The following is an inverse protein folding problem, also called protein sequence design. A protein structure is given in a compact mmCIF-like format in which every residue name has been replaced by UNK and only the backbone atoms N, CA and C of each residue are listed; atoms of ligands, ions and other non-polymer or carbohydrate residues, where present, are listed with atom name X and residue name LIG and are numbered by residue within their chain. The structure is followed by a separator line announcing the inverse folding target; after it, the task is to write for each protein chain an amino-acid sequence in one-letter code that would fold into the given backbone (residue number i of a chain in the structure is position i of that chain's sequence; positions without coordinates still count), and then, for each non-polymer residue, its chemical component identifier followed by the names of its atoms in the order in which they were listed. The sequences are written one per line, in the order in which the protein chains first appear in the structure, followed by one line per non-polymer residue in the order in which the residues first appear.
data_IF_065245023894
#
_entry.id   IF_065245023894
#
_cell.length_a   1.000
_cell.length_b   1.000
_cell.length_c   1.000
_cell.angle_alpha   90.00
_cell.angle_beta   90.00
_cell.angle_gamma   90.00
#
_symmetry.space_group_name_H-M   'P 1'
#
loop_
_entity.id
_entity.type
_entity.pdbx_description
1 polymer ?
#
# COMPACT_ATOMS: atom_id res chain seq x y z
N UNK A 1 2.11 18.04 15.34
CA UNK A 1 0.73 17.77 14.53
C UNK A 1 0.60 16.96 14.08
N UNK A 2 2.00 16.42 12.71
CA UNK A 2 2.34 15.65 11.88
C UNK A 2 1.78 14.60 12.33
N UNK A 3 2.05 14.02 13.46
CA UNK A 3 2.61 12.41 14.00
C UNK A 3 0.95 12.42 14.01
N UNK A 4 -0.06 12.99 14.84
CA UNK A 4 -1.44 12.83 15.24
C UNK A 4 -1.99 12.65 14.13
N UNK A 5 -1.73 13.30 12.63
CA UNK A 5 -2.64 13.54 11.97
C UNK A 5 -2.33 11.86 10.89
N UNK A 6 -1.06 11.97 10.96
CA UNK A 6 -0.92 10.82 10.10
C UNK A 6 -1.31 9.09 10.96
N UNK A 7 -1.49 9.34 12.40
CA UNK A 7 -2.06 8.57 13.29
C UNK A 7 -3.26 8.56 13.04
N UNK A 8 -4.18 9.49 12.83
CA UNK A 8 -5.16 8.97 12.56
C UNK A 8 -5.79 8.73 11.31
N UNK A 9 -4.72 9.16 10.35
CA UNK A 9 -4.91 8.42 8.65
C UNK A 9 -4.93 6.92 8.79
N UNK A 10 -3.56 6.59 9.39
CA UNK A 10 -3.25 4.88 10.16
C UNK A 10 -4.47 4.46 10.86
N UNK A 11 -5.13 4.77 11.50
CA UNK A 11 -6.00 3.85 12.49
C UNK A 11 -6.99 3.86 11.71
N UNK A 12 -7.64 5.18 10.59
CA UNK A 12 -8.65 4.47 9.67
C UNK A 12 -8.17 3.65 8.51
N UNK A 13 -6.98 3.80 8.02
CA UNK A 13 -6.75 2.64 7.15
C UNK A 13 -6.65 1.02 8.05
N UNK A 14 -6.38 1.19 8.84
CA UNK A 14 -6.35 -0.39 9.43
C UNK A 14 -7.97 -0.65 9.91
N UNK A 15 -8.93 0.48 10.33
CA UNK A 15 -10.20 0.09 10.28
C UNK A 15 -11.10 -0.63 9.00
N UNK A 16 -10.79 0.29 7.94
CA UNK A 16 -11.10 -0.14 6.60
C UNK A 16 -10.80 -1.45 6.27
N UNK A 17 -9.03 -1.63 6.51
CA UNK A 17 -9.01 -3.26 6.01
C UNK A 17 -9.59 -4.12 7.07
N UNK A 18 -9.55 -4.13 8.54
CA UNK A 18 -10.53 -5.16 9.17
C UNK A 18 -11.92 -5.32 8.58
N UNK A 19 -12.41 -4.27 8.66
CA UNK A 19 -14.38 -4.07 8.75
C UNK A 19 -14.60 -3.79 7.54
N UNK A 20 -14.15 -4.32 6.20
CA UNK A 20 -14.58 -4.27 4.96
C UNK A 20 -15.14 -5.34 4.91
N UNK A 21 -16.15 -4.93 5.02
CA UNK A 21 -17.85 -5.94 4.74
C UNK A 21 -18.88 -4.39 4.58
N UNK A 22 -19.78 -5.07 3.52
CA UNK A 22 -20.84 -4.65 3.18
C UNK A 22 -21.67 -3.77 4.10
N UNK A 23 -21.88 -3.96 5.01
CA UNK A 23 -23.03 -3.18 5.85
C UNK A 23 -22.07 -2.04 6.67
N UNK A 24 -21.41 -1.86 7.49
CA UNK A 24 -20.57 -1.43 7.84
C UNK A 24 -19.28 0.02 6.81
N UNK A 25 -19.40 -0.37 5.54
CA UNK A 25 -18.49 -0.26 4.60
C UNK A 25 -18.39 1.63 4.63
N UNK A 26 -19.75 2.36 3.98
CA UNK A 26 -20.09 3.37 3.74
C UNK A 26 -19.20 4.42 5.48
N UNK A 27 -19.52 3.76 6.79
CA UNK A 27 -18.92 4.56 7.55
C UNK A 27 -17.41 4.61 7.48
N UNK A 28 -16.80 3.35 7.83
CA UNK A 28 -15.53 3.14 7.71
C UNK A 28 -14.65 3.94 6.34
N UNK A 29 -15.31 3.86 5.04
CA UNK A 29 -14.92 4.45 4.27
C UNK A 29 -14.80 6.15 3.94
N UNK A 30 -15.87 6.48 4.89
CA UNK A 30 -16.46 8.09 5.33
C UNK A 30 -15.45 8.63 6.71
N UNK A 31 -14.78 7.30 7.60
CA UNK A 31 -14.00 7.94 8.26
C UNK A 31 -12.37 8.02 7.80
N UNK A 32 -12.34 7.29 6.76
CA UNK A 32 -10.84 6.94 6.41
C UNK A 32 -10.55 7.97 5.23
N UNK A 33 -11.92 8.82 4.62
CA UNK A 33 -11.95 9.81 3.47
C UNK A 33 -11.31 11.59 4.20
N UNK A 34 -12.30 11.53 5.15
CA UNK A 34 -12.09 12.54 6.06
C UNK A 34 -10.44 12.71 6.96
N UNK A 35 -10.06 11.88 7.38
CA UNK A 35 -8.49 11.48 7.74
C UNK A 35 -7.69 12.17 6.13
N UNK A 36 -7.92 11.59 5.15
CA UNK A 36 -7.03 11.62 4.16
C UNK A 36 -6.81 12.82 3.41
N UNK A 37 -8.47 13.90 3.68
CA UNK A 37 -8.72 14.75 3.22
C UNK A 37 -8.18 15.72 4.65
N UNK A 38 -8.00 15.82 5.41
CA UNK A 38 -7.26 16.21 6.98
C UNK A 38 -5.73 15.78 6.78
N UNK A 39 -5.53 15.02 6.26
CA UNK A 39 -3.57 14.78 6.13
C UNK A 39 -3.27 15.80 5.20
N UNK A 40 -4.09 15.68 3.73
CA UNK A 40 -3.68 16.59 2.59
C UNK A 40 -3.46 18.26 2.72
N UNK A 41 -4.67 18.19 3.73
CA UNK A 41 -4.26 19.90 3.96
C UNK A 41 -3.13 19.96 5.08
N UNK A 42 -3.17 19.48 5.90
CA UNK A 42 -1.78 19.75 7.09
C UNK A 42 -0.67 19.63 6.58
N UNK A 43 -0.41 18.65 5.84
CA UNK A 43 0.76 18.04 4.93
C UNK A 43 1.16 19.45 3.47
N UNK A 44 0.52 19.77 3.17
CA UNK A 44 0.56 20.83 2.25
C UNK A 44 0.79 22.10 3.18
N UNK A 45 0.47 22.58 4.22
CA UNK A 45 0.80 23.64 5.14
C UNK A 45 2.08 23.35 5.43
N UNK A 46 3.05 22.00 5.78
CA UNK A 46 4.28 22.07 6.44
C UNK A 46 4.69 20.34 5.84
N UNK A 47 4.86 20.38 4.67
CA UNK A 47 5.83 19.47 3.99
C UNK A 47 7.00 19.22 4.62
N UNK A 48 7.64 20.49 5.10
CA UNK A 48 9.49 20.09 5.53
C UNK A 48 9.25 19.21 6.79
N UNK A 49 7.68 19.24 7.58
CA UNK A 49 7.81 18.98 8.85
C UNK A 49 7.15 16.90 8.91
N UNK A 50 6.68 16.61 7.81
CA UNK A 50 6.04 15.67 7.32
C UNK A 50 7.23 15.23 7.03
N UNK A 51 8.42 15.25 6.35
CA UNK A 51 9.33 15.11 5.54
C UNK A 51 10.31 14.76 6.92
N UNK A 52 10.54 15.12 8.02
CA UNK A 52 11.23 15.13 9.41
C UNK A 52 10.88 14.32 9.70
N UNK A 53 9.45 14.08 10.36
CA UNK A 53 9.02 12.54 11.10
C UNK A 53 8.89 12.05 9.92
N UNK A 54 8.87 11.87 8.95
CA UNK A 54 8.71 10.28 8.27
C UNK A 54 10.26 9.66 8.28
N UNK A 55 11.41 10.45 8.29
CA UNK A 55 12.81 10.04 7.55
C UNK A 55 13.03 9.65 9.53
N UNK A 56 12.60 10.28 10.18
CA UNK A 56 12.44 9.74 11.59
C UNK A 56 12.10 8.37 12.12
N UNK A 57 10.71 8.10 11.51
CA UNK A 57 9.52 7.17 12.44
C UNK A 57 10.11 6.41 11.04
N UNK A 58 9.95 6.48 9.25
CA UNK A 58 9.79 5.40 8.65
C UNK A 58 11.84 4.90 8.17
N UNK A 59 12.92 5.59 8.91
CA UNK A 59 13.77 5.57 8.51
C UNK A 59 14.50 3.92 7.35
N UNK A 60 14.03 3.21 7.89
CA UNK A 60 14.56 1.73 6.81
C UNK A 60 13.63 1.62 5.35
N UNK A 61 12.56 2.55 5.21
CA UNK A 61 11.64 2.05 4.41
C UNK A 61 11.11 3.61 3.88
N UNK A 62 12.05 4.37 3.67
CA UNK A 62 11.96 6.11 3.50
C UNK A 62 11.33 6.45 1.78
N UNK A 63 12.08 5.98 1.12
CA UNK A 63 11.27 5.65 0.10
C UNK A 63 9.73 5.46 -0.44
N UNK A 64 9.26 4.33 -0.01
CA UNK A 64 8.13 3.92 0.33
C UNK A 64 7.23 4.78 0.51
N UNK A 65 7.77 4.96 2.08
CA UNK A 65 7.06 6.03 2.89
C UNK A 65 7.27 7.51 2.36
N UNK A 66 7.77 7.64 1.63
CA UNK A 66 7.50 9.00 0.90
C UNK A 66 6.40 8.63 -0.54
N UNK A 67 6.85 7.57 -1.10
CA UNK A 67 5.81 7.83 -2.14
C UNK A 67 4.04 7.58 -1.78
N UNK A 68 4.10 6.83 -0.78
CA UNK A 68 2.94 6.33 0.24
C UNK A 68 2.49 8.03 0.55
N UNK A 69 3.25 8.68 1.05
CA UNK A 69 2.89 9.96 1.38
C UNK A 69 2.36 11.28 0.15
N UNK A 70 3.03 11.07 -1.09
CA UNK A 70 3.00 11.44 -2.08
C UNK A 70 1.80 10.93 -2.51
N UNK A 71 1.16 9.93 -2.61
CA UNK A 71 0.04 9.57 -3.06
C UNK A 71 -1.17 9.65 -2.71
N UNK A 72 -0.75 9.70 -1.10
CA UNK A 72 -1.81 10.26 -0.47
C UNK A 72 -2.33 11.42 -0.76
N UNK A 73 -1.20 12.24 -0.47
CA UNK A 73 -1.41 13.89 -1.00
C UNK A 73 -2.55 13.87 -2.67
N UNK A 74 -1.94 13.32 -3.44
CA UNK A 74 -2.57 13.24 -4.73
C UNK A 74 -4.07 12.02 -5.05
N UNK A 75 -4.79 11.60 -3.99
CA UNK A 75 -5.48 10.64 -3.62
C UNK A 75 -6.48 12.00 -3.31
N UNK A 76 -6.10 12.26 -2.31
CA UNK A 76 -6.85 13.61 -1.60
C UNK A 76 -7.08 14.41 -2.59
N UNK A 77 -6.40 14.97 -3.29
CA UNK A 77 -6.46 16.41 -4.06
C UNK A 77 -7.48 16.01 -5.23
N UNK A 78 -7.00 14.91 -6.09
CA UNK A 78 -8.04 14.43 -6.84
C UNK A 78 -8.93 14.63 -6.58
N UNK A 79 -9.98 13.73 -5.48
CA UNK A 79 -11.01 13.33 -4.91
C UNK A 79 -12.04 14.87 -4.64
N UNK A 80 -11.42 15.54 -4.57
CA UNK A 80 -11.77 17.32 -4.31
C UNK A 80 -12.36 17.58 -5.52
N UNK A 81 -11.21 17.09 -7.01
CA UNK A 81 -11.32 18.14 -7.70
C UNK A 81 -12.63 17.63 -8.66
N UNK A 82 -13.23 16.32 -8.36
CA UNK A 82 -14.46 15.50 -8.84
C UNK A 82 -14.77 16.28 -10.36
N UNK A 83 -14.52 16.48 -11.46
CA UNK A 83 -14.91 16.74 -12.56
C UNK A 83 -13.93 16.68 -14.12
N UNK A 84 -13.93 15.52 -14.48
CA UNK A 84 -13.22 15.34 -15.87
C UNK A 84 -12.84 13.65 -16.17
N UNK A 85 -12.71 13.48 -17.46
CA UNK A 85 -12.32 11.49 -17.69
C UNK A 85 -10.41 11.97 -17.67
N UNK A 86 -10.14 13.21 -17.58
CA UNK A 86 -8.70 13.15 -17.56
C UNK A 86 -7.90 12.49 -16.11
N UNK A 87 -8.88 12.67 -15.32
CA UNK A 87 -8.82 12.65 -13.27
C UNK A 87 -8.59 11.09 -13.58
N UNK A 88 -9.25 9.77 -14.45
CA UNK A 88 -8.82 8.66 -14.38
C UNK A 88 -7.95 7.75 -14.53
N UNK A 89 -7.00 8.86 -15.88
CA UNK A 89 -6.06 8.11 -16.19
C UNK A 89 -4.35 8.58 -14.75
N UNK A 90 -4.80 9.68 -14.06
CA UNK A 90 -4.23 9.92 -12.83
C UNK A 90 -4.12 8.76 -11.61
N UNK A 91 -5.72 8.01 -11.63
CA UNK A 91 -6.50 7.27 -10.74
C UNK A 91 -5.82 6.49 -10.83
N UNK A 92 -5.41 5.60 -12.27
CA UNK A 92 -5.00 4.49 -12.78
C UNK A 92 -3.93 4.25 -12.47
N UNK A 93 -2.63 5.62 -12.85
CA UNK A 93 -1.14 5.60 -12.61
C UNK A 93 -1.17 5.54 -11.23
N UNK A 94 -2.01 6.07 -10.33
CA UNK A 94 -1.27 6.20 -8.84
C UNK A 94 -1.78 4.45 -8.46
N UNK A 95 -3.04 3.82 -8.74
CA UNK A 95 -3.37 2.80 -8.10
C UNK A 95 -2.25 1.74 -8.88
N UNK A 96 -1.62 1.44 -9.83
CA UNK A 96 -0.24 1.60 -10.48
C UNK A 96 0.38 1.36 -9.77
N UNK A 97 1.11 2.53 -9.41
CA UNK A 97 2.10 3.29 -8.03
C UNK A 97 1.96 2.42 -6.93
N UNK A 98 0.66 2.76 -6.36
CA UNK A 98 0.51 1.81 -4.79
C UNK A 98 0.58 0.11 -5.54
N UNK A 99 0.48 -0.53 -6.34
CA UNK A 99 0.72 -1.94 -6.47
C UNK A 99 2.57 -1.69 -5.96
N UNK A 100 3.32 -1.60 -7.34
CA UNK A 100 4.69 -1.45 -7.35
C UNK A 100 4.94 -0.91 -5.50
N UNK A 101 4.27 -0.28 -5.12
CA UNK A 101 4.78 0.41 -3.90
C UNK A 101 4.29 -0.70 -2.92
N UNK A 102 4.05 -1.31 -2.88
CA UNK A 102 3.65 -2.68 -2.18
C UNK A 102 4.38 -3.84 -2.49
N UNK A 103 4.55 -4.04 -3.58
CA UNK A 103 6.39 -5.11 -3.60
C UNK A 103 7.22 -4.55 -3.77
N UNK A 104 6.99 -3.30 -3.67
CA UNK A 104 8.83 -2.65 -3.11
C UNK A 104 8.70 -2.81 -1.58
N UNK A 105 7.42 -2.64 -0.82
CA UNK A 105 7.74 -2.50 0.41
C UNK A 105 8.37 -4.02 0.93
N UNK A 106 7.57 -5.25 0.70
CA UNK A 106 7.88 -6.67 0.37
C UNK A 106 9.48 -6.80 -0.07
N UNK A 107 10.22 -5.98 -0.65
CA UNK A 107 11.33 -6.03 -1.11
C UNK A 107 12.07 -5.77 0.09
N UNK A 108 11.92 -4.55 0.27
CA UNK A 108 12.56 -4.05 1.34
C UNK A 108 12.69 -4.31 2.67
N UNK A 109 11.62 -4.99 2.92
CA UNK A 109 11.43 -5.45 4.17
C UNK A 109 12.65 -6.84 3.90
N UNK A 110 12.84 -7.67 3.00
CA UNK A 110 13.60 -8.85 2.80
C UNK A 110 15.13 -7.96 3.27
N UNK A 111 15.61 -7.02 2.54
CA UNK A 111 16.94 -6.24 2.14
C UNK A 111 17.14 -5.55 3.95
N UNK A 112 16.31 -5.20 4.53
CA UNK A 112 16.31 -4.66 6.05
C UNK A 112 16.46 -5.96 7.17
N UNK A 113 16.00 -7.01 7.16
CA UNK A 113 16.60 -8.17 7.77
C UNK A 113 18.11 -8.61 7.83
N UNK A 114 18.76 -8.23 6.85
CA UNK A 114 20.69 -7.96 6.90
C UNK A 114 20.60 -7.73 8.11
N UNK A 115 19.95 -5.99 8.93
CA UNK A 115 20.69 -5.11 9.23
C UNK A 115 19.78 -5.39 10.60
N UNK A 116 19.03 -6.40 10.88
CA UNK A 116 18.35 -6.90 11.85
C UNK A 116 18.59 -7.80 12.48
N UNK A 117 18.81 -8.93 11.19
CA UNK A 117 19.51 -9.83 12.38
C UNK A 117 21.12 -10.55 12.69
N UNK A 118 21.67 -9.10 11.90
CA UNK A 118 23.03 -9.07 12.54
C UNK A 118 24.35 -9.98 12.11
N UNK A 119 23.68 -11.38 10.96
CA UNK A 119 24.10 -12.52 10.34
C UNK A 119 24.98 -12.12 9.62
N UNK A 120 26.28 -12.63 9.51
CA UNK A 120 27.46 -12.40 8.47
C UNK A 120 27.18 -14.19 7.59
N UNK A 121 26.16 -14.58 7.29
CA UNK A 121 25.77 -15.85 7.07
C UNK A 121 25.68 -15.88 5.54
N UNK A 122 26.69 -15.94 4.82
CA UNK A 122 26.77 -15.66 3.31
C UNK A 122 25.02 -16.95 2.29
N UNK A 123 24.84 -17.53 2.98
CA UNK A 123 24.00 -18.16 2.89
C UNK A 123 22.30 -17.04 2.91
N UNK A 124 22.56 -17.01 4.24
CA UNK A 124 21.21 -15.80 4.61
C UNK A 124 21.27 -14.76 3.62
N UNK A 125 22.08 -14.27 3.48
CA UNK A 125 22.14 -13.18 2.42
C UNK A 125 22.11 -13.40 0.87
N UNK A 126 22.00 -14.49 0.85
CA UNK A 126 21.93 -15.28 -0.90
C UNK A 126 20.08 -15.19 -0.92
N UNK A 127 19.47 -15.65 0.75
CA UNK A 127 18.37 -16.11 -0.01
C UNK A 127 17.47 -15.17 0.80
N UNK A 128 18.01 -14.18 1.39
CA UNK A 128 17.16 -12.72 1.43
C UNK A 128 17.15 -12.10 0.09
N UNK A 129 18.39 -11.61 -0.92
CA UNK A 129 18.84 -11.14 -2.90
C UNK A 129 17.54 -12.24 -3.17
N UNK A 130 17.81 -13.40 -3.31
CA UNK A 130 16.62 -14.42 -4.04
C UNK A 130 15.40 -14.04 -3.37
N UNK A 131 14.87 -13.74 -2.10
CA UNK A 131 13.51 -12.72 -1.84
C UNK A 131 13.27 -12.25 -2.06
N UNK A 132 13.46 -11.03 -2.35
CA UNK A 132 13.88 -9.82 -2.44
C UNK A 132 13.25 -9.43 -4.05
N UNK A 133 14.10 -9.78 -4.83
CA UNK A 133 13.80 -10.03 -6.11
C UNK A 133 12.75 -10.84 -6.73
N UNK A 134 12.35 -11.79 -6.16
CA UNK A 134 11.56 -12.47 -6.62
C UNK A 134 9.72 -12.97 -6.45
N UNK A 135 9.59 -12.50 -4.64
CA UNK A 135 8.75 -12.19 -3.67
C UNK A 135 7.60 -10.96 -3.99
N UNK A 136 6.87 -10.61 -4.23
CA UNK A 136 5.89 -9.71 -4.07
C UNK A 136 5.48 -9.44 -3.21
N UNK A 137 4.48 -8.67 -3.12
CA UNK A 137 3.76 -8.73 -1.61
C UNK A 137 2.53 -9.97 -1.33
N UNK A 138 1.87 -10.18 -2.15
CA UNK A 138 1.35 -11.32 -2.47
C UNK A 138 1.97 -12.97 -1.99
N UNK A 139 1.78 -13.85 -1.08
CA UNK A 139 2.65 -14.58 -1.36
C UNK A 139 1.82 -16.23 -1.35
N UNK A 140 2.37 -16.87 -1.91
CA UNK A 140 1.20 -18.00 -2.23
C UNK A 140 1.73 -18.89 -1.12
N UNK A 141 0.95 -20.41 -0.69
CA UNK A 141 1.32 -21.73 -0.06
C UNK A 141 2.93 -22.07 0.28
N UNK A 142 3.04 -22.44 -1.11
CA UNK A 142 4.31 -22.87 -1.49
C UNK A 142 5.79 -21.81 -0.36
N UNK A 143 5.15 -20.57 -1.20
CA UNK A 143 6.32 -19.83 -0.55
C UNK A 143 6.65 -19.47 0.60
N UNK A 144 5.12 -19.43 1.19
CA UNK A 144 4.97 -19.08 2.97
C UNK A 144 5.77 -20.71 4.10
N UNK A 145 5.64 -21.80 3.20
CA UNK A 145 6.49 -22.89 3.80
C UNK A 145 7.79 -23.03 3.66
N UNK A 146 8.39 -22.10 2.25
CA UNK A 146 9.42 -21.97 2.36
C UNK A 146 10.46 -21.07 3.54
N UNK A 147 9.69 -19.69 3.87
CA UNK A 147 9.68 -18.70 4.61
C UNK A 147 9.42 -19.18 5.37
N UNK A 148 8.76 -19.74 5.69
CA UNK A 148 8.95 -20.71 7.51
C UNK A 148 9.81 -21.57 8.08
N UNK A 149 10.32 -22.55 7.06
CA UNK A 149 11.30 -23.09 7.22
C UNK A 149 13.06 -22.22 7.36
N UNK A 150 12.44 -21.43 6.46
CA UNK A 150 14.50 -20.45 6.32
C UNK A 150 14.49 -19.16 7.94
N UNK A 151 13.03 -18.97 8.11
CA UNK A 151 12.66 -17.97 9.33
C UNK A 151 13.19 -18.94 10.53
N UNK A 152 12.99 -20.12 10.48
CA UNK A 152 13.55 -20.89 11.51
C UNK A 152 15.01 -21.27 11.80
N UNK A 153 15.88 -21.19 10.70
CA UNK A 153 16.76 -21.46 10.44
C UNK A 153 17.45 -20.14 10.69
N UNK A 154 17.31 -18.87 9.69
CA UNK A 154 18.05 -17.74 10.27
C UNK A 154 17.73 -17.28 11.18
N UNK A 155 16.11 -17.24 12.11
CA UNK A 155 15.88 -16.71 13.24
C UNK A 155 15.31 -15.21 12.74
N UNK A 156 14.43 -14.95 11.61
CA UNK A 156 14.11 -13.78 11.40
C UNK A 156 12.56 -13.69 11.54
N UNK A 157 11.90 -12.53 12.29
CA UNK A 157 10.05 -12.84 12.20
C UNK A 157 9.42 -12.63 10.75
N UNK A 158 9.12 -12.86 10.24
CA UNK A 158 8.34 -13.44 9.03
C UNK A 158 7.20 -12.11 9.11
N UNK A 159 7.28 -11.76 7.89
CA UNK A 159 5.78 -10.57 7.39
C UNK A 159 4.79 -11.76 7.39
N UNK A 160 3.65 -11.60 7.89
CA UNK A 160 1.95 -12.35 7.81
C UNK A 160 1.43 -11.01 7.65
N UNK A 161 1.52 -10.35 7.35
CA UNK A 161 0.48 -8.85 6.89
C UNK A 161 -0.24 -9.48 6.23
N UNK A 162 0.37 -10.32 4.82
CA UNK A 162 -0.97 -10.60 3.58
C UNK A 162 -1.69 -11.58 4.06
N UNK A 163 -1.27 -12.76 5.19
CA UNK A 163 -1.77 -13.73 5.08
C UNK A 163 -3.02 -13.94 6.41
N UNK A 164 -2.18 -12.89 7.22
CA UNK A 164 -3.31 -12.90 8.79
C UNK A 164 -4.12 -11.51 9.16
N UNK A 165 -3.50 -10.56 8.34
CA UNK A 165 -4.08 -9.50 8.86
C UNK A 165 -4.84 -8.29 7.60
N UNK A 166 -4.72 -8.75 6.17
CA UNK A 166 -5.06 -8.10 5.32
C UNK A 166 -7.04 -9.11 5.12
N UNK A 167 -7.45 -8.42 4.93
CA UNK A 167 -8.88 -8.94 4.55
C UNK A 167 -8.70 -9.24 3.14
N UNK A 168 -9.19 -10.78 3.08
CA UNK A 168 -9.37 -11.14 1.46
C UNK A 168 -10.34 -11.02 0.52
N UNK A 169 -10.88 -10.50 1.21
CA UNK A 169 -12.11 -10.24 -0.21
C UNK A 169 -11.83 -8.52 -0.55
N UNK A 170 -11.78 -7.72 0.70
CA UNK A 170 -10.95 -6.47 0.22
C UNK A 170 -9.93 -6.50 -1.34
N UNK A 171 -9.16 -7.63 -1.18
CA UNK A 171 -7.58 -7.61 -1.85
C UNK A 171 -8.21 -8.10 -3.29
N UNK A 172 -9.23 -8.93 -2.81
CA UNK A 172 -9.58 -9.83 -4.05
C UNK A 172 -10.65 -8.60 -5.34
N UNK A 173 -11.22 -7.45 -4.68
CA UNK A 173 -12.04 -6.06 -5.24
C UNK A 173 -10.58 -5.36 -5.92
N UNK A 174 -9.65 -5.52 -4.97
CA UNK A 174 -8.53 -4.51 -5.88
C UNK A 174 -7.64 -5.31 -6.88
N UNK A 175 -7.69 -6.71 -6.93
CA UNK A 175 -6.94 -7.90 -8.08
C UNK A 175 -8.28 -8.02 -9.14
N UNK A 176 -9.12 -7.63 -8.80
CA UNK A 176 -10.20 -7.77 -10.17
C UNK A 176 -10.53 -6.45 -10.49
N UNK A 177 -10.06 -5.51 -10.03
CA UNK A 177 -10.24 -3.97 -10.39
C UNK A 177 -8.28 -4.29 -11.14
N UNK A 178 -7.43 -4.45 -10.69
CA UNK A 178 -6.20 -4.55 -11.79
C UNK A 178 -6.20 -5.30 -13.05
N UNK A 179 -6.54 -6.47 -12.60
CA UNK A 179 -7.14 -7.19 -13.73
C UNK A 179 -7.41 -6.73 -15.37
N UNK A 180 -8.85 -5.60 -14.46
CA UNK A 180 -9.65 -5.21 -15.58
C UNK A 180 -8.87 -4.13 -16.48
N UNK A 181 -8.01 -2.94 -15.16
CA UNK A 181 -7.54 -1.96 -16.08
C UNK A 181 -6.72 -2.38 -16.62
N UNK A 182 -5.71 -3.15 -16.46
CA UNK A 182 -4.14 -3.31 -17.00
C UNK A 182 -3.53 -4.43 -18.08
N UNK A 183 -4.84 -4.93 -18.31
CA UNK A 183 -5.27 -6.11 -19.52
C UNK A 183 -4.13 -5.65 -20.99
N UNK A 184 -3.70 -4.42 -21.34
CA UNK A 184 -3.08 -4.00 -22.47
C UNK A 184 -2.06 -3.15 -21.48
N UNK A 185 -0.76 -3.56 -22.39
CA UNK A 185 0.68 -3.16 -21.61
C UNK A 185 1.04 -1.42 -21.25
N UNK A 186 0.42 -0.77 -22.20
CA UNK A 186 0.37 0.63 -22.22
C UNK A 186 -0.21 1.50 -22.92
N UNK A 187 -1.08 2.06 -21.34
CA UNK A 187 -1.65 3.59 -21.73
C UNK A 187 -2.62 4.00 -23.08
N UNK A 188 -3.36 2.71 -23.29
CA UNK A 188 -4.82 2.84 -24.20
C UNK A 188 -6.10 3.81 -23.46
N UNK A 189 -5.54 5.20 -23.78
CA UNK A 189 -6.31 6.24 -23.55
C UNK A 189 -7.65 5.34 -24.01
N UNK A 190 -7.59 5.86 -25.06
CA UNK A 190 -9.25 5.16 -25.82
C UNK A 190 -9.64 3.57 -25.58
N UNK A 191 -8.91 2.78 -25.19
CA UNK A 191 -9.23 1.20 -24.31
C UNK A 191 -9.80 1.04 -23.21
N UNK A 192 -9.57 2.46 -22.27
CA UNK A 192 -9.71 2.94 -21.09
C UNK A 192 -11.10 4.08 -20.93
N UNK A 193 -11.34 4.84 -21.76
CA UNK A 193 -12.86 5.54 -22.35
C UNK A 193 -13.63 4.23 -22.33
N UNK A 194 -13.09 3.59 -23.44
CA UNK A 194 -14.28 2.69 -23.62
C UNK A 194 -14.33 2.07 -22.48
N UNK A 195 -13.78 1.24 -21.89
CA UNK A 195 -14.39 0.62 -20.73
C UNK A 195 -15.05 1.76 -19.70
N UNK A 196 -15.01 2.65 -19.47
CA UNK A 196 -15.46 3.73 -18.89
C UNK A 196 -16.65 3.78 -19.63
N UNK A 197 -16.92 3.78 -20.71
CA UNK A 197 -18.19 4.27 -21.37
C UNK A 197 -19.12 2.96 -21.91
N UNK A 198 -18.55 2.12 -21.25
CA UNK A 198 -19.20 1.08 -20.98
C UNK A 198 -19.87 0.13 -19.70
N UNK A 199 -18.86 0.36 -18.70
CA UNK A 199 -19.36 -0.34 -17.27
C UNK A 199 -19.52 1.45 -16.36
N UNK A 200 -20.19 1.38 -16.05
CA UNK A 200 -21.36 2.51 -15.39
C UNK A 200 -20.81 2.69 -14.00
N UNK A 201 -20.23 1.62 -13.72
CA UNK A 201 -20.09 1.48 -12.38
C UNK A 201 -18.41 1.55 -11.61
N UNK A 202 -17.77 1.07 -12.88
CA UNK A 202 -16.46 1.17 -13.21
C UNK A 202 -15.76 2.72 -12.02
N UNK A 203 -15.68 3.74 -12.51
CA UNK A 203 -15.30 4.68 -12.67
C UNK A 203 -15.75 4.86 -10.43
N UNK A 204 -16.75 4.15 -9.69
CA UNK A 204 -16.78 4.11 -8.38
C UNK A 204 -15.65 3.21 -7.81
N UNK A 205 -16.47 1.92 -8.47
CA UNK A 205 -15.10 1.03 -8.03
C UNK A 205 -13.49 1.39 -8.20
N UNK A 206 -13.27 2.14 -8.83
CA UNK A 206 -11.91 2.88 -9.03
C UNK A 206 -11.50 3.84 -8.02
N UNK A 207 -12.47 4.64 -7.50
CA UNK A 207 -11.86 5.28 -6.40
C UNK A 207 -11.99 4.77 -5.31
N UNK A 208 -12.78 3.73 -4.58
CA UNK A 208 -13.16 2.45 -3.68
C UNK A 208 -12.04 1.67 -3.58
N UNK A 209 -11.35 0.92 -4.74
CA UNK A 209 -10.18 0.67 -5.02
C UNK A 209 -9.20 1.38 -4.99
N UNK A 210 -8.93 2.49 -4.81
CA UNK A 210 -7.66 3.51 -4.89
C UNK A 210 -7.63 3.81 -3.62
N UNK A 211 -8.81 4.22 -2.45
CA UNK A 211 -8.73 3.65 -1.01
C UNK A 211 -8.30 2.86 -0.43
N UNK A 212 -9.23 1.80 -0.73
CA UNK A 212 -8.24 0.51 -0.17
C UNK A 212 -6.88 -0.08 -0.67
N UNK A 213 -6.49 0.27 -1.83
CA UNK A 213 -4.77 0.03 -1.81
C UNK A 213 -4.32 0.99 -1.25
N UNK A 214 -4.80 2.16 -0.94
CA UNK A 214 -3.89 3.31 -0.11
C UNK A 214 -3.81 3.33 1.10
N UNK A 215 -5.15 2.42 1.85
CA UNK A 215 -5.08 2.20 3.06
C UNK A 215 -4.24 0.68 3.44
N UNK A 216 -4.21 0.08 2.41
CA UNK A 216 -3.38 -1.06 3.06
C UNK A 216 -1.73 -0.55 2.61
N UNK A 217 -1.64 0.38 1.71
CA UNK A 217 0.22 0.78 1.57
C UNK A 217 0.72 1.37 2.96
N UNK A 218 -0.56 2.42 3.26
CA UNK A 218 0.30 2.82 4.85
C UNK A 218 -0.07 2.08 5.81
N UNK A 219 -0.85 0.98 5.70
CA UNK A 219 -1.14 0.00 7.02
C UNK A 219 -0.11 -0.52 7.00
N UNK A 220 0.97 -1.28 5.71
CA UNK A 220 1.34 -2.12 5.32
C UNK A 220 2.86 -1.50 6.01
N UNK A 221 2.88 -0.06 5.15
CA UNK A 221 4.43 0.04 6.20
C UNK A 221 4.06 0.58 7.42
N UNK A 222 3.42 0.57 8.25
CA UNK A 222 3.74 0.52 9.56
C UNK A 222 3.90 -0.66 10.20
N UNK A 223 3.07 -1.90 9.58
CA UNK A 223 3.23 -3.22 10.33
C UNK A 223 5.11 -3.72 9.99
N UNK A 224 5.26 -2.93 8.76
CA UNK A 224 6.88 -3.68 8.55
C UNK A 224 7.64 -2.77 9.52
N UNK A 225 7.66 -1.36 9.66
CA UNK A 225 8.24 -1.00 10.78
C UNK A 225 8.17 -1.29 11.86
N UNK A 226 7.25 -1.25 12.38
CA UNK A 226 7.25 -1.70 13.45
C UNK A 226 7.94 -3.58 13.79
N UNK A 227 7.94 -4.42 12.81
CA UNK A 227 8.40 -5.87 12.80
C UNK A 227 9.83 -5.78 12.40
N UNK A 228 10.41 -4.55 11.51
CA UNK A 228 11.78 -3.86 11.76
C UNK A 228 12.17 -3.70 12.98
N UNK A 229 11.47 -3.16 13.66
CA UNK A 229 12.11 -2.70 15.04
C UNK A 229 12.56 -3.71 15.91
N UNK A 230 12.14 -5.19 16.25
CA UNK A 230 12.02 -6.04 16.85
C UNK A 230 12.20 -6.11 18.41
#
# INVERSE_FOLDING_TARGET
MEKEVWNKLLKSSNELIKNFDKSELINVVKDFSENLVSFSEKYALNRDGFYKYINKTYKKTLLQAINIISSADSVAVIMQLNEGVNDYIILINLFRQLMVTLDSLSSEYWLQLINVTKTSDGEFAKYIINQANSLGFEKNDKQLKEIEKNAKKFNFVKDEYYNKILNRKLWNDVKELEKTIFIKPDGDFEYFKELLSIKDELAEDMVINLWAILAIAISYLDYLNELLKG
#
